data_IF_157279776760
#
_entry.id   IF_157279776760
#
_cell.length_a   1.000
_cell.length_b   1.000
_cell.length_c   1.000
_cell.angle_alpha   90.00
_cell.angle_beta   90.00
_cell.angle_gamma   90.00
#
_symmetry.space_group_name_H-M   'P 1'
#
loop_
_entity.id
_entity.type
_entity.pdbx_description
1 polymer ?
#
# COMPACT_ATOMS: atom_id res chain seq x y z
N UNK A 1 33.25 24.64 4.03
CA UNK A 1 32.00 23.33 2.70
C UNK A 1 30.91 23.07 3.88
N UNK A 2 29.96 22.80 4.08
CA UNK A 2 28.56 22.56 4.99
C UNK A 2 28.84 21.16 4.67
N UNK A 3 28.75 20.49 5.79
CA UNK A 3 28.44 18.76 6.03
C UNK A 3 27.03 18.12 5.63
N UNK A 4 26.35 19.16 5.53
CA UNK A 4 24.58 18.74 5.44
C UNK A 4 24.39 18.31 3.88
N UNK A 5 23.75 17.27 4.23
CA UNK A 5 23.21 17.12 2.61
C UNK A 5 22.30 18.08 2.61
N UNK A 6 22.49 18.49 1.08
CA UNK A 6 21.38 19.38 0.22
C UNK A 6 19.65 18.92 0.66
N UNK A 7 18.70 19.76 0.14
CA UNK A 7 17.44 19.86 0.38
C UNK A 7 17.40 18.60 -0.64
N UNK A 8 17.96 18.92 -1.73
CA UNK A 8 18.13 17.98 -2.91
C UNK A 8 18.52 16.32 -3.04
N UNK A 9 19.20 16.29 -2.03
CA UNK A 9 19.71 15.21 -1.76
C UNK A 9 19.25 14.04 -0.87
N UNK A 10 18.61 14.79 0.12
CA UNK A 10 17.30 14.22 1.09
C UNK A 10 16.33 13.65 0.31
N UNK A 11 15.91 14.06 -1.05
CA UNK A 11 14.34 13.93 -1.58
C UNK A 11 14.62 12.72 -2.76
N UNK A 12 15.75 12.49 -2.70
CA UNK A 12 16.91 11.62 -3.78
C UNK A 12 16.18 10.21 -3.63
N UNK A 13 15.57 9.17 -4.08
CA UNK A 13 15.30 7.45 -3.96
C UNK A 13 16.49 7.29 -3.84
N UNK A 14 16.33 6.26 -2.49
CA UNK A 14 17.34 5.34 -1.59
C UNK A 14 17.41 4.35 -3.04
N UNK A 15 18.46 3.58 -3.41
CA UNK A 15 18.31 2.29 -4.36
C UNK A 15 18.17 1.41 -3.59
N UNK A 16 18.67 1.08 -2.01
CA UNK A 16 18.86 0.28 -1.20
C UNK A 16 17.47 0.05 -0.66
N UNK A 17 16.52 0.96 -0.42
CA UNK A 17 15.15 0.93 0.04
C UNK A 17 14.48 0.41 -0.86
N UNK A 18 14.82 0.86 -2.06
CA UNK A 18 13.69 0.22 -3.87
C UNK A 18 13.95 -1.31 -3.63
N UNK A 19 14.93 -1.49 -3.32
CA UNK A 19 15.40 -3.25 -3.74
C UNK A 19 14.50 -3.81 -2.29
N UNK A 20 14.67 -3.56 -1.25
CA UNK A 20 14.09 -3.89 -0.19
C UNK A 20 12.14 -3.77 -0.23
N UNK A 21 12.01 -2.83 -0.41
CA UNK A 21 10.75 -2.64 -1.21
C UNK A 21 10.08 -3.34 -2.07
N UNK A 22 10.92 -3.84 -2.63
CA UNK A 22 10.31 -4.68 -4.06
C UNK A 22 10.41 -5.92 -3.87
N UNK A 23 11.47 -6.71 -3.23
CA UNK A 23 11.51 -7.74 -2.23
C UNK A 23 9.83 -8.13 -1.13
N UNK A 24 9.89 -7.24 -0.25
CA UNK A 24 8.76 -7.00 0.47
C UNK A 24 7.10 -7.06 -0.59
N UNK A 25 7.74 -6.84 -1.79
CA UNK A 25 6.00 -6.49 -2.54
C UNK A 25 6.07 -8.05 -3.31
N UNK A 26 6.52 -8.26 -3.31
CA UNK A 26 6.98 -10.12 -4.14
C UNK A 26 6.63 -11.34 -3.02
N UNK A 27 7.28 -10.90 -2.33
CA UNK A 27 6.43 -12.13 -1.06
C UNK A 27 5.04 -11.17 -0.86
N UNK A 28 4.47 -10.28 -0.43
CA UNK A 28 3.16 -10.06 0.06
C UNK A 28 2.10 -10.46 -1.46
N UNK A 29 2.54 -9.98 -2.68
CA UNK A 29 2.20 -10.67 -3.72
C UNK A 29 1.99 -12.12 -3.57
N UNK A 30 2.74 -12.89 -3.29
CA UNK A 30 2.76 -14.72 -3.80
C UNK A 30 2.05 -15.02 -2.40
N UNK A 31 2.03 -14.04 -1.00
CA UNK A 31 1.13 -15.02 -0.34
C UNK A 31 -0.38 -14.20 -0.45
N UNK A 32 -0.67 -13.33 -1.18
CA UNK A 32 -2.08 -13.11 -1.63
C UNK A 32 -2.37 -13.92 -2.53
N UNK A 33 -1.92 -14.46 -3.42
CA UNK A 33 -2.00 -15.61 -4.65
C UNK A 33 -2.49 -16.37 -4.01
N UNK A 34 -1.44 -16.76 -3.10
CA UNK A 34 -0.88 -18.11 -2.50
C UNK A 34 -2.52 -18.55 -1.47
N UNK A 35 -2.80 -17.50 -1.13
CA UNK A 35 -4.12 -17.42 -0.51
C UNK A 35 -5.32 -17.74 -1.07
N UNK A 36 -5.55 -17.24 -2.07
CA UNK A 36 -6.37 -16.93 -3.09
C UNK A 36 -6.43 -18.35 -3.26
N UNK A 37 -5.24 -19.02 -4.05
CA UNK A 37 -5.45 -20.41 -4.69
C UNK A 37 -6.35 -21.33 -3.91
N UNK A 38 -4.92 -21.54 -2.19
CA UNK A 38 -5.37 -22.24 -1.49
C UNK A 38 -6.61 -22.44 -0.97
N UNK A 39 -7.65 -21.66 -0.63
CA UNK A 39 -8.75 -20.92 -0.02
C UNK A 39 -10.00 -21.46 -1.41
N UNK A 40 -9.51 -21.21 -2.10
CA UNK A 40 -11.03 -21.56 -3.65
C UNK A 40 -10.44 -22.91 -3.87
N UNK A 41 -12.12 -23.35 -3.95
CA UNK A 41 -12.14 -24.64 -4.26
C UNK A 41 -13.31 -25.02 -5.14
N UNK A 42 -13.25 -24.75 -6.63
CA UNK A 42 -11.29 -25.60 -7.09
C UNK A 42 -10.82 -24.28 -7.48
N UNK A 43 -9.35 -24.51 -7.59
CA UNK A 43 -8.67 -23.33 -7.24
C UNK A 43 -8.31 -22.58 -8.60
N UNK A 44 -8.86 -23.42 -9.70
CA UNK A 44 -8.71 -22.31 -11.29
C UNK A 44 -9.69 -21.07 -11.24
N UNK A 45 -10.98 -21.01 -11.06
CA UNK A 45 -11.94 -20.06 -10.74
C UNK A 45 -11.70 -18.92 -10.08
N UNK A 46 -10.75 -19.10 -8.77
CA UNK A 46 -10.03 -18.61 -7.60
C UNK A 46 -9.24 -17.75 -7.97
N UNK A 47 -8.24 -17.96 -9.55
CA UNK A 47 -7.02 -17.28 -9.74
C UNK A 47 -7.75 -16.37 -11.06
N UNK A 48 -9.09 -16.52 -11.49
CA UNK A 48 -9.72 -15.57 -12.44
C UNK A 48 -10.50 -14.35 -11.55
N UNK A 49 -10.25 -14.18 -9.74
CA UNK A 49 -10.68 -13.10 -9.20
C UNK A 49 -9.41 -12.52 -9.23
N UNK A 50 -8.15 -12.87 -9.03
CA UNK A 50 -6.98 -12.36 -8.37
C UNK A 50 -7.07 -10.75 -9.11
N UNK A 51 -7.10 -10.47 -10.57
CA UNK A 51 -7.13 -8.79 -10.94
C UNK A 51 -7.88 -8.38 -10.05
N UNK A 52 -9.45 -8.79 -9.67
CA UNK A 52 -10.37 -8.60 -8.68
C UNK A 52 -10.09 -7.78 -7.27
N UNK A 53 -9.44 -9.08 -6.64
CA UNK A 53 -8.96 -8.90 -5.20
C UNK A 53 -7.61 -8.30 -4.83
N UNK A 54 -6.84 -8.86 -6.27
CA UNK A 54 -5.64 -7.45 -5.96
C UNK A 54 -5.17 -6.62 -6.57
N UNK A 55 -6.21 -5.61 -7.46
CA UNK A 55 -5.70 -4.15 -7.54
C UNK A 55 -5.66 -3.34 -6.75
N UNK A 56 -6.48 -3.44 -5.40
CA UNK A 56 -6.14 -2.06 -4.62
C UNK A 56 -4.44 -2.23 -3.89
N UNK A 57 -3.97 -3.55 -4.01
CA UNK A 57 -2.78 -4.03 -3.29
C UNK A 57 -1.85 -3.43 -4.31
N UNK A 58 -1.98 -3.68 -5.99
CA UNK A 58 -1.42 -2.90 -6.93
C UNK A 58 -1.49 -1.39 -6.87
N UNK A 59 -2.59 -0.43 -6.19
CA UNK A 59 -2.43 0.96 -6.07
C UNK A 59 -1.38 0.95 -5.19
N UNK A 60 -1.61 0.52 -4.34
CA UNK A 60 -0.73 0.64 -2.81
C UNK A 60 0.40 0.49 -2.89
N UNK A 61 1.36 -0.49 -4.21
CA UNK A 61 2.52 -0.57 -4.59
C UNK A 61 2.75 0.43 -5.13
N UNK A 62 2.11 1.19 -6.11
CA UNK A 62 2.04 2.07 -6.67
C UNK A 62 2.54 3.06 -6.27
N UNK A 63 1.77 3.37 -5.12
CA UNK A 63 1.96 4.68 -4.01
C UNK A 63 3.40 4.35 -3.15
N UNK A 64 3.47 3.02 -2.65
CA UNK A 64 4.89 2.52 -1.93
C UNK A 64 6.05 3.06 -2.82
N UNK A 65 6.10 2.79 -4.08
CA UNK A 65 6.91 3.08 -4.94
C UNK A 65 7.18 4.69 -5.54
N UNK A 66 6.00 5.39 -5.66
CA UNK A 66 6.34 6.77 -5.32
C UNK A 66 6.34 7.40 -4.44
N UNK A 67 6.58 7.04 -3.04
CA UNK A 67 6.52 7.43 -1.81
C UNK A 67 8.26 8.05 -1.76
N UNK A 68 8.54 9.11 -1.46
CA UNK A 68 9.90 9.33 -1.33
C UNK A 68 10.48 9.03 -0.08
N UNK A 69 9.70 9.12 1.16
CA UNK A 69 10.04 9.35 2.43
C UNK A 69 9.75 8.21 3.19
N UNK A 70 10.08 7.78 4.27
CA UNK A 70 10.11 6.12 5.01
C UNK A 70 9.50 6.18 5.52
N UNK A 71 8.23 7.11 6.04
CA UNK A 71 6.95 7.23 6.86
C UNK A 71 5.98 6.96 6.07
N UNK A 72 5.56 7.34 4.97
CA UNK A 72 4.45 7.25 3.78
C UNK A 72 5.29 6.10 3.44
N UNK A 73 5.80 5.64 3.32
CA UNK A 73 6.89 3.67 2.85
C UNK A 73 5.97 3.02 3.77
N UNK A 74 6.13 3.30 5.53
CA UNK A 74 5.41 2.31 6.42
C UNK A 74 4.48 2.14 6.52
N UNK A 75 3.41 3.71 6.35
CA UNK A 75 2.57 3.76 6.59
C UNK A 75 1.80 2.97 5.56
N UNK A 76 1.98 3.14 4.39
CA UNK A 76 1.52 2.76 3.04
C UNK A 76 1.65 0.55 3.20
N UNK A 77 2.43 0.60 3.47
CA UNK A 77 2.94 -0.96 3.98
C UNK A 77 1.93 -1.93 4.99
N UNK A 78 2.26 -0.79 5.97
CA UNK A 78 1.23 -1.29 7.09
C UNK A 78 -0.71 -1.49 6.66
N UNK A 79 -0.69 -0.57 5.39
CA UNK A 79 -1.94 -0.49 4.57
C UNK A 79 -1.94 -1.59 4.03
N UNK A 80 -1.47 -1.92 3.48
CA UNK A 80 -0.94 -3.42 3.04
C UNK A 80 -1.20 -4.93 3.88
N UNK A 81 -0.45 -4.69 4.56
CA UNK A 81 -0.69 -5.59 5.54
C UNK A 81 -2.32 -5.87 6.29
N UNK A 82 -2.86 -4.32 6.17
CA UNK A 82 -3.92 -4.83 6.87
C UNK A 82 -4.99 -5.26 6.26
N UNK A 83 -4.96 -4.95 4.48
CA UNK A 83 -5.60 -5.13 3.26
C UNK A 83 -5.60 -6.62 3.56
N UNK A 84 -4.27 -7.13 3.14
CA UNK A 84 -4.00 -8.88 3.26
C UNK A 84 -4.29 -9.65 4.19
N UNK A 85 -4.99 -9.31 5.50
CA UNK A 85 -5.41 -9.80 6.51
C UNK A 85 -6.99 -9.49 6.22
N UNK A 86 -7.43 -8.71 6.24
CA UNK A 86 -8.80 -8.54 6.01
C UNK A 86 -9.20 -9.71 4.30
N UNK A 87 -8.39 -8.92 3.44
CA UNK A 87 -8.69 -10.41 2.09
C UNK A 87 -8.92 -11.69 2.60
N UNK A 88 -7.58 -12.31 3.34
CA UNK A 88 -7.73 -13.16 3.97
C UNK A 88 -8.54 -13.82 4.95
N UNK A 89 -9.62 -13.12 5.21
CA UNK A 89 -10.83 -12.99 6.85
C UNK A 89 -11.92 -13.08 5.77
N UNK A 90 -12.17 -12.22 4.37
CA UNK A 90 -13.00 -12.04 4.04
C UNK A 90 -13.13 -13.69 2.82
N UNK A 91 -11.64 -13.88 2.10
CA UNK A 91 -12.13 -15.38 1.61
C UNK A 91 -12.66 -16.87 2.38
N UNK A 92 -12.01 -16.40 4.04
CA UNK A 92 -12.66 -17.64 4.69
C UNK A 92 -13.78 -17.74 4.78
N UNK A 93 -14.07 -16.78 5.49
CA UNK A 93 -15.58 -16.73 5.46
C UNK A 93 -16.66 -16.48 3.77
N UNK A 94 -15.97 -16.34 2.76
CA UNK A 94 -16.44 -16.65 1.39
C UNK A 94 -16.93 -18.40 1.25
N UNK A 95 -15.67 -18.56 0.98
CA UNK A 95 -15.45 -19.98 1.23
C UNK A 95 -16.47 -20.71 1.92
N UNK A 96 -17.27 -20.52 3.20
CA UNK A 96 -18.13 -21.18 3.96
C UNK A 96 -19.66 -20.75 3.13
N UNK A 97 -19.53 -20.05 2.50
CA UNK A 97 -20.98 -19.69 1.41
C UNK A 97 -21.34 -20.60 0.50
N UNK A 98 -21.87 -21.08 0.08
CA UNK A 98 -22.32 -21.13 -1.13
C UNK A 98 -21.67 -20.79 -2.05
N UNK A 99 -21.35 -21.71 -2.96
CA UNK A 99 -20.17 -21.25 -4.15
C UNK A 99 -20.77 -20.24 -4.76
N UNK A 100 -21.98 -20.10 -5.34
CA UNK A 100 -22.88 -18.95 -6.54
C UNK A 100 -22.94 -17.58 -5.55
N UNK A 101 -23.07 -17.56 -4.62
CA UNK A 101 -22.90 -16.12 -3.89
C UNK A 101 -20.97 -15.87 -3.30
N UNK A 102 -20.09 -17.07 -3.06
CA UNK A 102 -19.03 -16.56 -2.62
C UNK A 102 -18.48 -15.93 -3.95
N UNK A 103 -18.26 -16.30 -5.60
CA UNK A 103 -17.93 -15.94 -6.32
C UNK A 103 -18.30 -14.57 -7.20
N UNK A 104 -19.13 -13.79 -6.95
CA UNK A 104 -20.13 -12.57 -6.58
C UNK A 104 -19.97 -12.04 -5.44
N UNK A 105 -19.26 -12.10 -4.14
CA UNK A 105 -18.64 -11.54 -3.32
C UNK A 105 -17.26 -10.90 -3.67
N UNK A 106 -16.43 -12.10 -4.06
CA UNK A 106 -15.29 -11.58 -4.79
C UNK A 106 -14.89 -10.70 -5.57
N UNK A 107 -16.39 -10.84 -6.71
CA UNK A 107 -15.59 -9.48 -7.40
C UNK A 107 -15.98 -8.02 -6.21
N UNK A 108 -17.36 -7.96 -5.44
CA UNK A 108 -17.29 -6.86 -5.07
C UNK A 108 -16.60 -6.58 -3.26
N UNK A 109 -15.57 -7.40 -2.89
CA UNK A 109 -14.66 -7.80 -1.86
C UNK A 109 -13.88 -6.17 -2.15
N UNK A 110 -13.02 -6.10 -3.05
CA UNK A 110 -12.16 -4.73 -2.91
C UNK A 110 -12.77 -3.47 -3.53
N UNK A 111 -14.33 -3.51 -3.44
CA UNK A 111 -15.05 -2.57 -3.82
C UNK A 111 -15.60 -2.36 -1.73
N UNK A 112 -15.50 -3.00 -1.77
CA UNK A 112 -16.00 -3.18 0.08
C UNK A 112 -14.29 -2.55 0.79
N UNK A 113 -13.43 -3.04 0.46
CA UNK A 113 -11.83 -2.59 0.99
C UNK A 113 -11.72 -0.99 0.35
N UNK A 114 -12.32 -0.34 -0.27
CA UNK A 114 -12.13 0.87 -0.67
C UNK A 114 -12.11 1.85 0.38
N UNK A 115 -13.30 1.95 1.66
CA UNK A 115 -13.38 2.60 2.75
C UNK A 115 -11.93 2.95 3.35
N UNK A 116 -11.76 1.77 3.51
CA UNK A 116 -10.91 1.19 4.70
C UNK A 116 -9.52 1.49 3.80
N UNK A 117 -8.92 1.44 2.65
CA UNK A 117 -7.86 1.75 1.83
C UNK A 117 -7.43 3.25 2.16
N UNK A 118 -8.84 3.37 1.40
CA UNK A 118 -8.53 5.12 1.14
C UNK A 118 -8.53 5.86 2.26
N UNK A 119 -9.11 6.06 3.35
CA UNK A 119 -9.27 6.11 4.51
C UNK A 119 -7.36 6.23 4.72
N UNK A 120 -6.39 5.06 4.50
CA UNK A 120 -5.07 5.02 5.10
C UNK A 120 -4.78 5.50 4.04
N UNK A 121 -4.85 5.45 2.37
CA UNK A 121 -4.52 6.30 1.37
C UNK A 121 -3.97 8.01 1.31
N UNK A 122 -5.32 8.29 2.25
CA UNK A 122 -5.23 9.62 2.55
C UNK A 122 -4.23 10.14 3.94
N UNK A 123 -4.64 9.20 4.89
CA UNK A 123 -3.65 9.44 6.25
C UNK A 123 -2.35 9.71 5.63
N UNK A 124 -1.10 8.47 4.37
CA UNK A 124 -0.46 8.37 3.71
C UNK A 124 -0.33 9.87 3.14
N UNK A 125 -0.91 10.45 2.30
CA UNK A 125 -0.71 11.94 1.85
C UNK A 125 -0.83 12.72 2.65
N UNK A 126 -2.10 13.02 3.62
CA UNK A 126 -1.54 13.95 4.86
C UNK A 126 -0.72 13.57 5.42
N UNK A 127 0.18 12.90 5.85
CA UNK A 127 1.43 12.85 6.43
C UNK A 127 2.70 13.35 5.27
N UNK A 128 2.39 12.89 3.99
CA UNK A 128 3.23 13.46 3.39
C UNK A 128 3.35 14.98 2.92
N UNK A 129 2.25 15.66 2.88
CA UNK A 129 1.95 17.16 2.66
C UNK A 129 2.46 17.82 4.21
N UNK A 130 2.17 17.12 5.17
CA UNK A 130 2.25 17.85 6.38
C UNK A 130 3.81 17.95 6.88
N UNK A 131 4.96 17.09 6.07
CA UNK A 131 6.41 16.83 6.10
C UNK A 131 6.73 17.84 4.86
N UNK A 132 5.85 18.31 3.72
CA UNK A 132 6.04 19.15 3.09
C UNK A 132 6.57 20.30 3.18
N UNK A 133 5.41 20.67 4.20
CA UNK A 133 4.93 22.08 4.51
C UNK A 133 6.02 22.45 6.01
N UNK A 134 6.45 21.38 6.53
CA UNK A 134 7.39 21.62 7.51
C UNK A 134 8.41 21.82 7.66
N UNK A 135 8.83 21.10 6.07
CA UNK A 135 10.51 21.22 5.34
C UNK A 135 10.40 22.89 4.89
N UNK A 136 9.12 22.72 3.80
CA UNK A 136 9.47 24.49 3.52
C UNK A 136 9.21 25.35 4.77
N UNK A 137 8.53 25.82 5.87
CA UNK A 137 8.81 26.41 6.79
C UNK A 137 9.92 26.56 7.14
N UNK A 138 10.91 25.48 7.69
CA UNK A 138 12.03 25.54 8.38
C UNK A 138 12.90 26.13 7.10
N UNK A 139 12.86 26.01 5.95
CA UNK A 139 13.51 26.84 4.64
C UNK A 139 13.26 27.96 4.32
N UNK A 140 12.60 28.57 5.37
CA UNK A 140 12.21 29.71 5.22
C UNK A 140 13.02 30.86 5.74
N UNK A 141 13.25 31.83 5.05
CA UNK A 141 15.07 32.49 5.54
C UNK A 141 14.18 33.27 6.25
N UNK A 142 14.97 33.42 7.59
CA UNK A 142 14.30 34.42 8.67
C UNK A 142 14.22 35.77 8.16
N UNK A 143 13.03 36.12 8.42
CA UNK A 143 12.99 38.22 8.43
C UNK A 143 14.03 38.60 8.60
N UNK A 144 14.74 38.93 8.35
CA UNK A 144 16.06 39.86 8.86
C UNK A 144 14.89 41.33 9.33
N UNK A 145 15.53 41.06 10.90
CA UNK A 145 15.06 41.86 11.44
C UNK A 145 15.71 43.63 11.14
N UNK A 146 15.25 43.59 10.77
CA UNK A 146 15.75 45.81 10.58
C UNK A 146 15.89 46.51 11.43
#
# INVERSE_FOLDING_TARGET
MSPWPTSAERLRPQPRLRKVNLALAAGIWALGIGTLALLSRPPMPGLFYVPFVMWPQAITHLAILNARDGMGQSCLFGAQVIYLAWVGFACAAMFRAPADAAMMDLLIVAFRAFPVLGALWLAALLCHLHKRRLLRRAAAPFPAKG
#
